data_IF_585114921335
#
_entry.id   IF_585114921335
#
_cell.length_a   1.000
_cell.length_b   1.000
_cell.length_c   1.000
_cell.angle_alpha   90.00
_cell.angle_beta   90.00
_cell.angle_gamma   90.00
#
_symmetry.space_group_name_H-M   'P 1'
#
loop_
_entity.id
_entity.type
_entity.pdbx_description
1 polymer ?
#
# COMPACT_ATOMS: atom_id res chain seq x y z
N UNK A 1 -13.85 21.49 0.43
CA UNK A 1 -12.48 21.21 -0.02
C UNK A 1 -12.06 20.18 0.29
N UNK A 2 -12.33 19.02 -0.39
CA UNK A 2 -11.72 17.54 0.19
C UNK A 2 -9.78 17.96 -0.22
N UNK A 3 -9.10 18.16 0.07
CA UNK A 3 -7.54 17.86 -0.26
C UNK A 3 -7.51 16.79 -0.62
N UNK A 4 -6.72 15.66 -2.31
CA UNK A 4 -6.69 14.95 -2.54
C UNK A 4 -5.53 14.63 -2.08
N UNK A 5 -5.00 13.78 -1.29
CA UNK A 5 -3.73 13.41 -0.99
C UNK A 5 -3.28 12.73 -1.37
N UNK A 6 -1.86 13.31 -2.06
CA UNK A 6 -1.51 11.75 -3.23
C UNK A 6 -0.41 11.38 -2.29
N UNK A 7 -0.26 10.18 -2.54
CA UNK A 7 0.89 9.34 -2.15
C UNK A 7 2.10 8.67 -3.38
N UNK A 8 2.93 9.55 -3.50
CA UNK A 8 4.14 9.06 -4.56
C UNK A 8 5.24 8.07 -3.83
N UNK A 9 4.99 6.98 -4.23
CA UNK A 9 6.51 6.17 -3.98
C UNK A 9 7.23 5.90 -5.09
N UNK A 10 8.68 5.87 -4.71
CA UNK A 10 9.63 5.63 -5.82
C UNK A 10 9.78 3.74 -5.31
N UNK A 11 9.93 3.17 -6.14
CA UNK A 11 10.32 1.45 -6.67
C UNK A 11 11.69 1.49 -6.03
N UNK A 12 12.08 0.86 -5.34
CA UNK A 12 13.77 0.66 -4.78
C UNK A 12 13.79 -0.96 -5.22
N UNK A 13 14.99 -1.31 -5.19
CA UNK A 13 15.58 -2.49 -5.47
C UNK A 13 16.55 -2.59 -4.53
N UNK A 14 16.81 -3.87 -3.93
CA UNK A 14 17.47 -4.45 -2.75
C UNK A 14 18.91 -5.17 -3.89
N UNK A 15 20.12 -5.71 -3.40
CA UNK A 15 21.08 -6.05 -3.83
C UNK A 15 20.73 -7.31 -4.65
N UNK A 16 19.39 -8.21 -3.88
CA UNK A 16 19.12 -9.36 -4.85
C UNK A 16 18.10 -9.25 -5.74
N UNK A 17 17.83 -8.26 -6.20
CA UNK A 17 17.09 -7.83 -7.33
C UNK A 17 15.26 -7.98 -7.16
N UNK A 18 15.58 -7.65 -5.74
CA UNK A 18 13.68 -7.64 -5.19
C UNK A 18 13.42 -6.36 -4.89
N UNK A 19 11.97 -5.99 -5.92
CA UNK A 19 11.66 -4.48 -5.76
C UNK A 19 10.68 -4.58 -4.77
N UNK A 20 10.84 -3.36 -3.85
CA UNK A 20 10.13 -3.42 -2.64
C UNK A 20 9.74 -1.45 -2.46
N UNK A 21 8.99 -1.02 -1.73
CA UNK A 21 8.27 -0.13 -1.74
C UNK A 21 8.33 0.69 0.07
N UNK A 22 9.09 0.91 0.15
CA UNK A 22 8.78 1.83 1.52
C UNK A 22 7.98 2.63 1.74
N UNK A 23 7.08 2.79 2.92
CA UNK A 23 5.94 3.05 3.61
C UNK A 23 6.14 3.92 5.10
N UNK A 24 6.15 5.55 5.26
CA UNK A 24 6.33 5.66 6.26
C UNK A 24 5.20 5.44 7.28
N UNK A 25 5.53 5.89 8.53
CA UNK A 25 4.39 5.76 9.45
C UNK A 25 3.19 6.51 9.39
N UNK A 26 3.54 8.17 8.91
CA UNK A 26 2.27 9.25 7.94
C UNK A 26 1.87 8.34 7.07
N UNK A 27 2.52 7.66 6.26
CA UNK A 27 1.78 7.09 4.82
C UNK A 27 0.49 5.75 5.26
N UNK A 28 1.05 4.78 6.08
CA UNK A 28 0.45 3.99 6.67
C UNK A 28 -0.73 4.18 7.08
N UNK A 29 -0.64 5.59 8.31
CA UNK A 29 -1.85 6.38 8.68
C UNK A 29 -3.11 7.09 7.65
N UNK A 30 -2.23 7.32 6.27
CA UNK A 30 -3.03 7.91 5.54
C UNK A 30 -4.14 6.65 5.07
N UNK A 31 -3.00 5.69 4.78
CA UNK A 31 -3.98 4.36 4.26
C UNK A 31 -4.79 3.55 5.06
N UNK A 32 -4.56 4.30 6.47
CA UNK A 32 -5.63 3.40 7.27
C UNK A 32 -5.05 2.19 7.81
N UNK A 33 -3.89 2.02 7.32
CA UNK A 33 -2.85 0.47 8.10
C UNK A 33 -1.94 0.53 9.06
N UNK A 34 -1.87 -0.07 9.28
CA UNK A 34 -0.82 -1.05 10.99
C UNK A 34 0.28 -1.97 9.90
N UNK A 35 1.17 -1.98 11.13
CA UNK A 35 2.52 -3.08 11.16
C UNK A 35 1.73 -4.26 10.93
N UNK A 36 1.83 -4.97 10.27
CA UNK A 36 1.41 -6.62 9.66
C UNK A 36 0.14 -6.85 9.00
N UNK A 37 -0.64 -5.24 9.01
CA UNK A 37 -1.73 -5.51 7.71
C UNK A 37 -1.28 -5.69 6.28
N UNK A 38 -2.23 -6.66 5.84
CA UNK A 38 -1.86 -6.90 4.42
C UNK A 38 -2.76 -5.99 3.33
N UNK A 39 -1.65 -5.34 2.07
CA UNK A 39 -2.31 -4.93 1.31
C UNK A 39 -2.60 -5.15 0.06
N UNK A 40 -3.15 -5.45 -1.00
CA UNK A 40 -3.29 -5.64 -1.76
C UNK A 40 -2.74 -4.73 -3.45
N UNK A 41 -2.09 -4.43 -3.80
CA UNK A 41 -1.80 -3.25 -5.13
C UNK A 41 -2.23 -3.96 -6.15
N UNK A 42 -3.15 -3.24 -7.02
CA UNK A 42 -3.77 -3.80 -8.51
C UNK A 42 -2.89 -2.21 -9.26
N UNK A 43 -2.64 -2.42 -10.32
CA UNK A 43 -1.53 -1.14 -11.62
C UNK A 43 -3.20 -2.18 -12.57
N UNK A 44 -3.74 -0.84 -12.89
CA UNK A 44 -4.87 -0.11 -13.75
C UNK A 44 -4.02 0.47 -14.93
N UNK A 45 -4.26 0.19 -16.23
CA UNK A 45 -4.39 1.15 -17.40
C UNK A 45 -4.11 2.65 -17.01
N UNK A 46 -5.10 3.17 -15.98
CA UNK A 46 -4.96 4.62 -16.13
C UNK A 46 -4.61 5.04 -14.21
N UNK A 47 -4.32 4.09 -13.48
CA UNK A 47 -4.91 4.28 -12.07
C UNK A 47 -4.06 2.91 -11.00
N UNK A 48 -3.61 3.75 -10.38
CA UNK A 48 -3.12 2.15 -9.11
C UNK A 48 -3.70 2.57 -7.33
N UNK A 49 -4.24 1.87 -7.97
CA UNK A 49 -5.38 0.84 -6.50
C UNK A 49 -4.33 0.14 -5.37
N UNK A 50 -4.50 0.99 -4.08
CA UNK A 50 -4.11 0.00 -2.81
C UNK A 50 -5.76 -0.02 -2.14
N UNK A 51 -5.83 -1.31 -1.61
CA UNK A 51 -7.02 -1.97 -0.85
C UNK A 51 -6.39 -2.65 0.09
N UNK A 52 -6.68 -2.44 1.27
CA UNK A 52 -6.52 -3.11 2.69
C UNK A 52 -7.16 -4.48 2.54
N UNK A 53 -6.71 -5.39 2.85
CA UNK A 53 -6.95 -6.95 2.77
C UNK A 53 -6.77 -7.27 4.56
N UNK A 54 -8.38 -6.93 4.97
CA UNK A 54 -8.22 -7.25 6.17
C UNK A 54 -8.40 -9.01 6.14
N UNK A 55 -7.52 -9.64 7.06
CA UNK A 55 -7.88 -11.07 6.87
C UNK A 55 -9.38 -11.58 7.88
N UNK A 56 -10.03 -11.30 7.25
CA UNK A 56 -11.72 -11.70 7.84
C UNK A 56 -11.25 -13.42 7.71
N UNK A 57 -11.32 -13.32 8.87
CA UNK A 57 -10.75 -14.95 9.04
C UNK A 57 -12.29 -15.52 9.38
N UNK A 58 -12.55 -16.39 7.91
CA UNK A 58 -13.49 -16.70 7.42
C UNK A 58 -13.16 -18.37 7.86
N UNK A 59 -13.70 -18.61 9.17
CA UNK A 59 -14.02 -19.33 10.10
C UNK A 59 -15.61 -20.16 8.68
N UNK A 60 -15.13 -20.90 8.07
CA UNK A 60 -16.39 -21.98 7.50
C UNK A 60 -15.77 -23.18 8.23
#
# INVERSE_FOLDING_TARGET
>A
MSEEKKIVKELKENEDGITYLEFSNEDLAMLGLKKGDSIEWMQLKDSEVWKKVNKIDMCI
#
